data_IF_670641123507
#
_entry.id   IF_670641123507
#
_cell.length_a   1.000
_cell.length_b   1.000
_cell.length_c   1.000
_cell.angle_alpha   90.00
_cell.angle_beta   90.00
_cell.angle_gamma   90.00
#
_symmetry.space_group_name_H-M   'P 1'
#
loop_
_entity.id
_entity.type
_entity.pdbx_description
1 polymer ?
#
# COMPACT_ATOMS: atom_id res chain seq x y z
N UNK A 1 8.22 9.66 -24.29
CA UNK A 1 7.17 8.68 -23.65
C UNK A 1 6.93 7.71 -24.56
N UNK A 2 6.52 6.58 -24.51
CA UNK A 2 5.54 6.16 -25.03
C UNK A 2 4.09 6.29 -24.54
N UNK A 3 2.93 6.57 -25.22
CA UNK A 3 1.76 7.18 -24.91
C UNK A 3 1.54 6.24 -23.95
N UNK A 4 1.46 4.95 -23.65
CA UNK A 4 0.53 4.26 -22.59
C UNK A 4 1.80 4.23 -21.20
N UNK A 5 2.81 4.17 -21.36
CA UNK A 5 3.09 4.57 -20.04
C UNK A 5 3.09 5.65 -19.20
N UNK A 6 2.81 6.60 -20.25
CA UNK A 6 2.17 8.00 -19.82
C UNK A 6 1.19 7.85 -19.44
N UNK A 7 0.07 7.20 -19.89
CA UNK A 7 -1.26 6.95 -19.07
C UNK A 7 -1.69 6.47 -18.08
N UNK A 8 -0.81 5.06 -18.28
CA UNK A 8 -0.56 4.50 -16.84
C UNK A 8 -0.10 5.42 -15.87
N UNK A 9 0.45 6.35 -15.75
CA UNK A 9 1.64 6.83 -14.62
C UNK A 9 0.91 7.87 -14.59
N UNK A 10 -0.52 8.78 -14.97
CA UNK A 10 -1.30 9.69 -15.12
C UNK A 10 -2.46 9.12 -14.13
N UNK A 11 -2.85 7.67 -14.36
CA UNK A 11 -3.66 7.19 -13.81
C UNK A 11 -3.33 6.66 -12.11
N UNK A 12 -2.28 6.34 -12.23
CA UNK A 12 -1.35 6.18 -11.21
C UNK A 12 -1.55 7.26 -10.11
N UNK A 13 -0.73 8.40 -10.41
CA UNK A 13 -0.74 9.94 -10.10
C UNK A 13 -2.35 9.91 -9.10
N UNK A 14 -3.36 9.90 -10.48
CA UNK A 14 -4.80 10.55 -10.17
C UNK A 14 -5.20 9.18 -8.73
N UNK A 15 -4.77 7.87 -8.66
CA UNK A 15 -5.06 6.93 -7.57
C UNK A 15 -4.67 7.42 -6.36
N UNK A 16 -3.02 8.21 -6.55
CA UNK A 16 -2.36 8.39 -5.25
C UNK A 16 -3.16 9.61 -4.65
N UNK A 17 -3.53 10.40 -5.59
CA UNK A 17 -4.18 11.59 -5.14
C UNK A 17 -4.79 11.22 -4.55
N UNK A 18 -5.99 10.45 -4.97
CA UNK A 18 -7.25 10.20 -4.17
C UNK A 18 -7.35 9.22 -2.98
N UNK A 19 -5.92 8.69 -2.77
CA UNK A 19 -5.62 7.73 -1.90
C UNK A 19 -4.68 8.32 -0.51
N UNK A 20 -5.19 9.55 0.46
CA UNK A 20 -4.32 10.16 1.59
C UNK A 20 -4.11 9.13 2.31
N UNK A 21 -5.10 7.89 2.47
CA UNK A 21 -4.88 7.02 3.43
C UNK A 21 -5.06 5.63 3.04
N UNK A 22 -4.93 4.44 3.99
CA UNK A 22 -5.07 2.94 3.47
C UNK A 22 -6.96 3.58 2.95
N UNK A 23 -7.60 3.54 3.72
CA UNK A 23 -8.72 3.87 4.63
C UNK A 23 -9.82 4.21 2.78
N UNK A 24 -8.83 5.67 2.25
CA UNK A 24 -9.28 6.19 1.20
C UNK A 24 -8.72 5.11 -0.07
N UNK A 25 -7.78 4.08 -0.19
CA UNK A 25 -7.06 3.77 -1.26
C UNK A 25 -8.00 3.01 -1.46
N UNK A 26 -8.74 1.96 0.09
CA UNK A 26 -9.19 0.86 -0.35
C UNK A 26 -10.74 1.44 -0.56
N UNK A 27 -11.57 2.64 -0.45
CA UNK A 27 -12.72 3.10 -0.72
C UNK A 27 -12.37 3.38 -2.58
N UNK A 28 -11.64 3.96 -3.08
CA UNK A 28 -11.11 3.91 -3.82
C UNK A 28 -11.54 3.14 -4.92
N UNK A 29 -10.36 1.71 -4.48
CA UNK A 29 -9.95 0.74 -5.08
C UNK A 29 -11.86 -0.22 -4.85
N UNK A 30 -12.55 0.17 -4.15
CA UNK A 30 -14.27 -0.70 -3.83
C UNK A 30 -15.36 -0.40 -4.34
N UNK A 31 -14.79 1.63 -4.65
CA UNK A 31 -15.56 2.43 -5.87
C UNK A 31 -15.87 1.62 -7.20
N UNK A 32 -14.15 1.07 -7.58
CA UNK A 32 -14.09 0.98 -9.21
C UNK A 32 -14.61 -0.48 -9.17
N UNK A 33 -13.96 -1.19 -8.43
CA UNK A 33 -15.34 -2.81 -8.41
C UNK A 33 -16.70 -2.52 -8.63
N UNK A 34 -17.11 -1.25 -8.02
CA UNK A 34 -18.46 -2.13 -7.68
C UNK A 34 -18.84 -0.94 -9.11
N UNK A 35 -18.31 -0.39 -10.10
CA UNK A 35 -18.34 0.06 -11.82
C UNK A 35 -18.59 -0.89 -12.55
N UNK A 36 -17.16 -1.61 -11.84
CA UNK A 36 -17.03 -3.37 -12.73
C UNK A 36 -18.19 -4.28 -12.50
N UNK A 37 -18.65 -4.26 -11.57
CA UNK A 37 -20.09 -5.02 -11.35
C UNK A 37 -19.49 -5.97 -10.60
N UNK A 38 -18.28 -5.73 -9.85
CA UNK A 38 -18.40 -6.29 -8.23
C UNK A 38 -19.85 -6.38 -7.42
N UNK A 39 -20.02 -7.85 -7.03
CA UNK A 39 -21.11 -7.47 -5.41
C UNK A 39 -20.32 -7.39 -4.15
N UNK A 40 -20.20 -6.36 -3.30
CA UNK A 40 -20.35 -6.25 -2.67
C UNK A 40 -20.85 -7.57 -1.41
N UNK A 41 -20.03 -8.28 -0.80
CA UNK A 41 -20.61 -8.63 0.51
C UNK A 41 -19.55 -8.88 1.78
N UNK A 42 -20.38 -8.87 2.98
CA UNK A 42 -20.07 -8.85 4.26
C UNK A 42 -19.06 -10.58 4.96
N UNK A 43 -18.14 -10.10 5.96
CA UNK A 43 -17.95 -11.11 6.30
C UNK A 43 -18.29 -11.54 8.14
N UNK A 44 -19.34 -10.74 8.08
CA UNK A 44 -20.65 -11.20 8.90
C UNK A 44 -21.36 -11.88 8.58
N UNK A 45 -21.82 -12.56 7.21
CA UNK A 45 -23.21 -12.74 6.80
C UNK A 45 -22.74 -13.68 5.88
N UNK A 46 -23.14 -15.21 6.04
CA UNK A 46 -22.73 -16.26 5.27
C UNK A 46 -23.01 -16.16 3.65
N UNK A 47 -21.79 -16.55 3.10
CA UNK A 47 -21.57 -16.05 1.77
C UNK A 47 -22.68 -17.05 0.55
N UNK A 48 -22.96 -16.80 0.02
CA UNK A 48 -23.28 -17.28 -1.72
C UNK A 48 -22.62 -16.72 -2.76
N UNK A 49 -21.65 -17.64 -2.89
CA UNK A 49 -20.67 -17.27 -4.29
C UNK A 49 -21.11 -18.39 -5.27
N UNK A 50 -21.71 -17.94 -6.45
CA UNK A 50 -22.01 -18.25 -7.38
C UNK A 50 -20.82 -18.17 -8.52
N UNK A 51 -21.04 -19.46 -9.41
CA UNK A 51 -20.16 -19.40 -10.61
C UNK A 51 -20.02 -18.47 -11.57
N UNK A 52 -19.17 -17.62 -12.05
CA UNK A 52 -19.41 -16.62 -13.29
C UNK A 52 -19.31 -15.14 -12.17
N UNK A 53 -19.78 -15.34 -10.58
CA UNK A 53 -19.79 -14.38 -10.21
C UNK A 53 -18.16 -13.35 -9.71
N UNK A 54 -18.74 -12.31 -9.62
CA UNK A 54 -17.72 -11.24 -9.07
C UNK A 54 -18.12 -10.46 -7.59
N UNK A 55 -17.16 -10.75 -6.82
CA UNK A 55 -17.34 -10.37 -5.43
C UNK A 55 -16.33 -9.10 -4.46
N UNK A 56 -16.53 -8.62 -3.75
CA UNK A 56 -15.62 -7.57 -3.03
C UNK A 56 -16.11 -7.84 -1.82
N UNK A 57 -14.60 -8.08 -0.72
CA UNK A 57 -15.27 -8.18 0.56
C UNK A 57 -13.93 -7.00 1.54
N UNK A 58 -14.17 -6.39 2.35
CA UNK A 58 -13.65 -5.19 3.46
C UNK A 58 -13.17 -5.93 4.42
N UNK A 59 -12.29 -5.53 5.15
CA UNK A 59 -11.71 -6.02 6.60
C UNK A 59 -11.42 -4.86 7.26
N UNK A 60 -12.35 -3.99 7.97
CA UNK A 60 -11.76 -2.89 8.77
C UNK A 60 -11.76 -1.63 7.93
N UNK A 61 -12.18 -1.72 7.10
CA UNK A 61 -12.43 -0.57 5.92
C UNK A 61 -10.77 -0.45 5.16
N UNK A 62 -9.49 -1.28 5.94
CA UNK A 62 -8.65 -0.54 5.73
C UNK A 62 -8.04 -1.84 4.63
N UNK A 63 -8.25 -2.90 4.59
CA UNK A 63 -7.82 -4.03 3.55
C UNK A 63 -9.13 -4.85 3.28
N UNK A 64 -8.52 -5.33 1.37
CA UNK A 64 -9.79 -5.84 0.66
C UNK A 64 -9.22 -7.37 -0.06
N UNK A 65 -10.36 -7.93 -0.01
CA UNK A 65 -10.34 -9.01 -1.09
C UNK A 65 -11.10 -8.83 -2.39
N UNK A 66 -10.74 -8.81 -3.35
CA UNK A 66 -11.72 -9.26 -4.77
C UNK A 66 -11.42 -10.38 -5.39
N UNK A 67 -12.58 -10.70 -5.85
CA UNK A 67 -12.53 -12.59 -5.95
C UNK A 67 -13.36 -12.61 -7.36
N UNK A 68 -12.61 -13.25 -8.46
CA UNK A 68 -14.13 -13.79 -9.45
C UNK A 68 -14.03 -14.92 -9.44
N UNK A 69 -14.80 -15.79 -9.87
CA UNK A 69 -15.15 -17.04 -10.01
C UNK A 69 -15.34 -17.75 -11.53
N UNK A 70 -14.62 -18.31 -12.20
CA UNK A 70 -14.55 -18.74 -13.31
C UNK A 70 -16.10 -19.80 -13.50
N UNK A 71 -16.85 -19.78 -14.57
CA UNK A 71 -18.24 -20.60 -14.92
C UNK A 71 -17.88 -21.97 -14.26
N UNK A 72 -16.78 -22.58 -14.76
CA UNK A 72 -16.26 -24.19 -14.48
C UNK A 72 -16.49 -24.17 -12.83
N UNK A 73 -16.04 -23.31 -12.13
CA UNK A 73 -16.38 -23.19 -10.64
C UNK A 73 -14.49 -23.26 -10.06
N UNK A 74 -13.77 -23.53 -10.90
CA UNK A 74 -11.79 -23.48 -11.15
C UNK A 74 -11.70 -24.22 -9.91
N UNK A 75 -10.30 -24.41 -9.92
CA UNK A 75 -9.76 -25.39 -9.10
C UNK A 75 -8.36 -24.84 -8.54
N UNK A 76 -8.33 -23.70 -8.26
CA UNK A 76 -6.90 -23.33 -8.11
C UNK A 76 -7.18 -21.93 -7.62
N UNK A 77 -6.29 -20.95 -6.98
CA UNK A 77 -6.04 -19.74 -6.75
C UNK A 77 -5.26 -19.05 -7.81
N UNK A 78 -5.46 -18.21 -8.05
CA UNK A 78 -4.47 -17.02 -8.77
C UNK A 78 -4.27 -15.67 -7.98
N UNK A 79 -3.47 -15.33 -7.14
CA UNK A 79 -3.69 -14.40 -6.14
C UNK A 79 -2.60 -13.38 -6.31
N UNK A 80 -2.83 -11.76 -6.39
CA UNK A 80 -2.41 -10.97 -6.33
C UNK A 80 -1.90 -10.43 -4.78
N UNK A 81 -1.20 -9.68 -4.25
CA UNK A 81 -1.58 -9.26 -2.98
C UNK A 81 0.02 -8.02 -3.11
N UNK A 82 -0.60 -7.49 -2.21
CA UNK A 82 -0.31 -5.45 -1.99
C UNK A 82 -0.96 -5.36 -0.98
N UNK A 83 0.30 -3.97 -0.21
CA UNK A 83 -0.43 -3.31 0.72
C UNK A 83 -0.86 -1.82 0.47
N UNK A 84 -1.60 -0.94 0.94
CA UNK A 84 -2.48 -0.03 1.09
C UNK A 84 -1.70 1.38 2.26
N UNK A 85 -1.51 0.60 2.87
CA UNK A 85 -0.79 1.95 3.74
C UNK A 85 0.91 2.43 3.55
N UNK A 86 1.62 3.01 4.01
CA UNK A 86 2.52 3.95 3.96
C UNK A 86 3.25 4.55 5.27
N UNK A 87 4.61 4.61 5.55
CA UNK A 87 4.73 5.26 6.53
C UNK A 87 4.70 7.05 6.71
N UNK A 88 4.19 7.45 7.55
CA UNK A 88 3.53 8.41 8.00
C UNK A 88 3.52 8.59 9.44
N UNK A 89 3.33 10.46 9.89
CA UNK A 89 2.79 10.36 11.31
C UNK A 89 1.01 10.11 11.79
N UNK A 90 0.78 8.98 12.80
CA UNK A 90 -0.77 8.94 13.21
C UNK A 90 -0.85 10.17 14.25
N UNK A 91 -1.85 10.83 13.85
CA UNK A 91 -2.45 11.52 14.94
C UNK A 91 -2.84 11.18 16.54
N UNK A 92 -2.34 11.45 17.20
CA UNK A 92 -3.19 10.63 18.81
C UNK A 92 -4.39 10.99 19.06
N UNK A 93 -5.19 10.45 19.84
CA UNK A 93 -6.09 10.41 20.50
C UNK A 93 -6.75 12.18 20.96
N UNK A 94 -5.54 12.49 21.83
CA UNK A 94 -5.78 13.87 22.62
C UNK A 94 -4.60 14.98 21.49
N UNK A 95 -5.12 15.55 20.21
CA UNK A 95 -4.17 15.89 19.39
C UNK A 95 -3.61 17.04 19.12
N UNK A 96 -4.12 18.32 20.05
CA UNK A 96 -3.66 19.65 20.35
C UNK A 96 -2.63 19.61 21.81
N UNK A 97 -1.53 20.53 21.26
CA UNK A 97 -0.72 20.50 22.17
C UNK A 97 -0.53 21.93 22.18
N UNK A 98 -1.28 23.16 23.22
CA UNK A 98 -0.70 24.73 23.17
C UNK A 98 0.20 25.27 23.99
N UNK A 99 1.24 26.06 24.05
CA UNK A 99 1.50 26.76 24.72
C UNK A 99 1.32 28.34 24.31
N UNK A 100 2.19 29.32 24.89
CA UNK A 100 1.53 30.76 24.62
C UNK A 100 1.29 31.03 23.80
N UNK A 101 2.49 30.57 22.41
CA UNK A 101 2.30 31.17 20.90
C UNK A 101 1.63 30.27 20.11
N UNK A 102 1.47 29.20 20.45
CA UNK A 102 0.92 28.05 18.95
C UNK A 102 0.14 26.22 19.78
N UNK A 103 -0.55 26.23 18.26
CA UNK A 103 -1.17 24.88 18.92
C UNK A 103 -0.05 23.86 17.68
N UNK A 104 0.35 22.87 18.50
CA UNK A 104 0.62 21.82 17.36
C UNK A 104 0.00 20.53 17.23
N UNK A 105 0.35 19.95 16.54
CA UNK A 105 -0.61 18.24 16.57
C UNK A 105 0.46 17.24 17.58
N UNK A 106 -0.75 16.30 18.13
CA UNK A 106 0.65 15.33 19.21
C UNK A 106 0.52 14.14 17.97
N UNK A 107 1.62 13.65 17.36
CA UNK A 107 1.76 12.42 16.99
C UNK A 107 2.99 11.34 17.20
N UNK A 108 2.48 10.63 16.38
CA UNK A 108 3.67 9.47 16.43
C UNK A 108 3.56 8.57 15.19
N UNK A 109 4.95 8.14 15.02
CA UNK A 109 5.70 7.22 13.65
C UNK A 109 4.55 6.32 13.85
N UNK A 110 4.30 6.24 12.13
CA UNK A 110 3.79 4.78 11.69
C UNK A 110 4.70 3.88 10.59
N UNK A 111 5.57 3.28 10.88
CA UNK A 111 6.36 2.69 10.24
C UNK A 111 7.96 2.99 10.18
N UNK A 112 8.44 2.54 8.96
CA UNK A 112 10.25 3.38 9.27
C UNK A 112 10.17 4.38 8.39
N UNK A 113 10.19 5.83 8.64
CA UNK A 113 9.79 6.75 7.76
C UNK A 113 11.69 7.21 7.61
N UNK A 114 11.88 7.95 6.96
CA UNK A 114 13.19 9.19 6.47
C UNK A 114 12.44 10.31 6.86
N UNK A 115 12.59 10.80 8.62
CA UNK A 115 12.03 11.57 9.04
C UNK A 115 12.53 12.90 8.62
N UNK A 116 13.69 13.30 8.18
CA UNK A 116 14.18 14.64 7.34
C UNK A 116 13.19 14.96 5.98
N UNK A 117 12.69 13.98 5.81
CA UNK A 117 12.09 14.76 4.21
C UNK A 117 10.88 14.97 4.38
N UNK A 118 10.04 14.86 6.00
CA UNK A 118 8.92 15.57 6.57
C UNK A 118 8.57 17.13 6.76
N UNK A 119 10.31 17.70 7.06
CA UNK A 119 10.49 18.88 7.20
C UNK A 119 9.85 20.13 5.65
N UNK A 120 9.61 21.00 6.19
CA UNK A 120 9.46 22.14 5.52
C UNK A 120 8.19 22.05 4.31
N UNK A 121 7.86 21.26 4.37
CA UNK A 121 6.54 20.11 3.60
C UNK A 121 4.88 20.87 3.64
N UNK A 122 4.36 21.41 2.78
CA UNK A 122 3.12 21.55 3.06
C UNK A 122 2.22 20.29 3.08
N UNK A 123 1.50 19.91 4.40
CA UNK A 123 1.30 18.91 5.21
C UNK A 123 -0.22 19.24 5.09
N UNK A 124 -1.01 17.89 4.89
CA UNK A 124 -2.37 17.81 5.57
C UNK A 124 -2.92 16.69 6.56
N UNK A 125 -4.20 16.39 6.97
CA UNK A 125 -4.46 14.98 7.82
C UNK A 125 -5.57 14.57 6.93
N UNK A 126 -5.22 13.35 6.72
CA UNK A 126 -6.99 12.25 6.66
C UNK A 126 -6.81 11.30 7.27
N UNK A 127 -7.90 10.06 7.13
CA UNK A 127 -8.35 8.90 7.57
C UNK A 127 -9.94 8.55 7.85
N UNK A 128 -10.30 8.17 8.80
CA UNK A 128 -11.25 8.32 9.21
C UNK A 128 -11.45 8.48 10.65
N UNK A 129 -13.02 8.75 11.04
CA UNK A 129 -13.55 8.72 12.26
C UNK A 129 -14.93 7.66 12.54
N UNK A 130 -15.11 7.57 13.51
CA UNK A 130 -16.10 6.50 14.22
C UNK A 130 -17.24 7.79 14.68
N UNK A 131 -18.60 7.21 14.08
CA UNK A 131 -19.50 8.10 14.68
C UNK A 131 -20.34 7.71 15.61
N UNK A 132 -21.34 7.86 16.55
CA UNK A 132 -22.90 7.27 16.60
C UNK A 132 -23.70 7.93 15.72
N UNK A 133 -24.52 6.87 14.89
CA UNK A 133 -25.66 7.75 14.33
C UNK A 133 -26.42 6.83 14.59
N UNK A 134 -27.83 6.82 14.96
CA UNK A 134 -28.83 6.51 15.72
C UNK A 134 -28.92 5.34 16.34
N UNK A 135 -27.51 4.98 17.18
CA UNK A 135 -26.67 3.93 18.17
C UNK A 135 -26.08 3.34 17.66
N UNK A 136 -25.88 3.30 15.99
CA UNK A 136 -25.23 2.26 15.72
C UNK A 136 -23.39 3.67 15.31
N UNK A 137 -22.44 2.72 15.57
CA UNK A 137 -21.08 2.77 15.11
C UNK A 137 -20.75 2.99 13.41
N UNK A 138 -20.94 3.99 13.05
CA UNK A 138 -20.50 4.11 11.80
C UNK A 138 -18.70 5.23 11.57
N UNK A 139 -18.16 4.35 10.23
CA UNK A 139 -16.96 4.92 9.80
C UNK A 139 -17.62 5.74 8.53
N UNK A 140 -16.85 7.19 9.51
CA UNK A 140 -16.82 8.02 7.86
C UNK A 140 -15.21 8.47 7.35
N UNK A 141 -15.10 8.26 6.32
CA UNK A 141 -13.85 9.06 5.95
C UNK A 141 -13.53 10.58 6.06
N UNK A 142 -12.28 11.06 6.62
CA UNK A 142 -11.77 12.24 6.63
C UNK A 142 -10.75 12.48 5.97
N UNK A 143 -11.05 13.87 5.08
CA UNK A 143 -9.73 14.08 4.15
C UNK A 143 -9.79 16.04 4.61
N UNK A 144 -8.95 16.95 5.27
CA UNK A 144 -8.94 18.02 5.42
C UNK A 144 -8.91 19.04 3.95
N UNK A 145 -8.09 18.18 2.89
CA UNK A 145 -7.82 18.53 1.52
C UNK A 145 -7.66 19.76 1.23
N UNK A 146 -6.62 20.36 1.87
CA UNK A 146 -6.04 21.67 2.34
C UNK A 146 -4.45 21.74 2.74
N UNK A 147 -3.61 22.20 2.70
CA UNK A 147 -2.73 22.62 3.34
C UNK A 147 -2.58 23.00 4.94
N UNK A 148 -2.55 22.55 5.84
CA UNK A 148 -3.22 23.18 7.34
C UNK A 148 -1.61 23.07 8.37
N UNK A 149 -0.62 22.29 7.66
CA UNK A 149 0.45 21.76 9.00
C UNK A 149 1.68 21.60 7.84
N UNK A 150 2.48 22.08 9.14
CA UNK A 150 4.01 21.88 8.60
C UNK A 150 4.60 21.72 9.62
N UNK A 151 5.53 21.22 9.77
CA UNK A 151 6.93 20.77 11.00
C UNK A 151 8.03 21.56 10.44
N UNK A 152 8.68 23.10 10.93
CA UNK A 152 9.38 23.51 10.70
C UNK A 152 10.30 23.04 11.26
N UNK A 153 11.57 22.76 10.16
CA UNK A 153 13.03 23.11 10.48
C UNK A 153 13.40 24.52 11.63
N UNK A 154 14.68 23.86 12.25
CA UNK A 154 14.99 24.73 13.25
C UNK A 154 16.11 25.70 12.41
N UNK A 155 15.93 26.84 12.00
CA UNK A 155 16.73 27.60 10.96
C UNK A 155 18.41 27.34 11.31
N UNK A 156 19.33 27.57 10.31
CA UNK A 156 20.89 27.07 10.40
C UNK A 156 21.02 28.46 11.27
N UNK A 157 20.78 29.45 11.81
CA UNK A 157 21.50 30.56 12.64
C UNK A 157 21.49 29.91 14.00
N UNK A 158 20.75 29.06 14.35
CA UNK A 158 20.27 28.84 15.27
C UNK A 158 20.85 27.68 15.22
N UNK A 159 20.87 26.46 14.67
CA UNK A 159 22.03 24.94 14.33
C UNK A 159 22.74 25.17 13.62
N UNK A 160 24.00 25.48 14.30
CA UNK A 160 24.99 25.83 12.96
C UNK A 160 25.39 24.11 12.27
N UNK A 161 25.27 23.32 12.96
CA UNK A 161 25.70 21.83 12.98
C UNK A 161 24.36 20.86 12.42
N UNK A 162 23.57 21.63 12.02
CA UNK A 162 22.48 20.63 10.79
C UNK A 162 22.72 19.87 10.34
N UNK A 163 23.96 20.48 9.11
CA UNK A 163 24.26 19.86 8.32
C UNK A 163 24.99 18.57 8.59
N UNK A 164 25.70 18.91 9.76
CA UNK A 164 26.82 17.40 10.22
C UNK A 164 25.96 16.53 10.68
N UNK A 165 24.64 16.06 10.18
CA UNK A 165 23.67 14.65 11.04
C UNK A 165 22.93 14.72 12.43
N UNK A 166 21.94 14.56 12.09
CA UNK A 166 20.83 14.64 13.28
C UNK A 166 20.01 13.72 13.41
N UNK A 167 20.05 13.31 15.27
CA UNK A 167 19.32 12.22 15.50
C UNK A 167 17.81 12.82 16.42
N UNK A 168 16.90 12.58 15.21
CA UNK A 168 15.93 13.17 15.08
C UNK A 168 14.56 12.63 16.49
N UNK A 169 14.60 13.42 17.05
CA UNK A 169 13.46 12.51 18.04
C UNK A 169 11.99 13.38 17.82
N UNK A 170 10.78 12.73 17.75
CA UNK A 170 9.64 12.46 17.05
C UNK A 170 8.74 13.58 17.75
N UNK A 171 9.04 13.33 19.13
CA UNK A 171 8.11 13.98 20.65
C UNK A 171 8.67 15.29 20.56
N UNK A 172 9.80 15.56 19.84
CA UNK A 172 10.56 17.35 19.82
C UNK A 172 10.87 17.85 18.20
N UNK A 173 10.88 17.46 18.13
CA UNK A 173 11.24 17.94 16.66
C UNK A 173 10.32 17.76 15.45
N UNK A 174 9.48 16.73 15.79
CA UNK A 174 8.67 16.62 14.31
C UNK A 174 7.43 16.70 14.52
N UNK A 175 6.83 17.32 15.73
CA UNK A 175 5.65 18.08 16.30
C UNK A 175 4.70 19.15 15.18
N UNK A 176 3.73 18.69 14.30
CA UNK A 176 3.57 19.74 13.20
C UNK A 176 2.52 20.95 13.76
N UNK A 177 3.43 22.35 13.55
CA UNK A 177 2.87 23.11 13.45
C UNK A 177 1.27 23.56 13.27
N UNK A 178 0.46 24.01 13.83
CA UNK A 178 -1.27 23.81 13.44
C UNK A 178 -1.73 24.74 13.29
N UNK A 179 -1.28 26.01 14.12
CA UNK A 179 -1.63 27.24 14.41
C UNK A 179 -0.87 28.06 15.55
N UNK A 180 -1.75 29.43 14.91
CA UNK A 180 -0.90 30.89 16.61
C UNK A 180 -2.15 30.36 17.47
N UNK A 181 -1.58 30.59 19.08
CA UNK A 181 -2.24 30.03 20.08
C UNK A 181 -3.46 31.22 20.02
N UNK A 182 -4.77 30.73 20.02
CA UNK A 182 -6.14 31.01 19.99
C UNK A 182 -7.65 29.96 20.51
N UNK A 183 -7.96 30.44 21.54
CA UNK A 183 -8.78 29.15 22.30
C UNK A 183 -9.78 29.31 21.57
N UNK A 184 -9.97 29.77 20.33
CA UNK A 184 -11.09 29.09 19.25
C UNK A 184 -10.69 28.09 18.00
N UNK A 185 -9.18 27.93 18.19
CA UNK A 185 -8.55 27.07 17.34
C UNK A 185 -9.04 25.81 17.55
N UNK A 186 -9.45 24.77 16.89
CA UNK A 186 -9.89 23.10 17.50
C UNK A 186 -9.83 22.37 15.89
N UNK A 187 -8.66 21.37 16.47
CA UNK A 187 -8.21 20.60 15.01
C UNK A 187 -9.34 19.48 14.83
N UNK A 188 -10.17 18.91 15.94
CA UNK A 188 -10.99 18.12 15.86
C UNK A 188 -12.59 18.43 15.32
N UNK A 189 -13.11 19.61 15.35
CA UNK A 189 -13.38 20.83 14.67
C UNK A 189 -13.06 21.00 13.16
N UNK A 190 -12.68 20.93 12.72
CA UNK A 190 -11.97 21.54 11.31
C UNK A 190 -12.35 19.27 10.72
N UNK A 191 -12.00 18.67 11.73
CA UNK A 191 -11.82 16.91 10.99
C UNK A 191 -13.74 17.03 11.23
N UNK A 192 -14.54 17.41 12.38
CA UNK A 192 -15.73 17.28 11.93
C UNK A 192 -16.76 18.03 10.99
N UNK A 193 -16.06 19.31 10.74
CA UNK A 193 -16.47 20.20 9.61
C UNK A 193 -16.27 19.71 8.07
N UNK A 194 -14.90 18.99 8.28
CA UNK A 194 -14.63 18.03 6.88
C UNK A 194 -15.75 16.66 6.42
N UNK A 195 -16.10 16.35 7.63
CA UNK A 195 -16.86 14.92 8.00
C UNK A 195 -18.18 15.30 7.70
N UNK A 196 -18.68 16.65 7.90
CA UNK A 196 -19.97 16.96 8.11
C UNK A 196 -20.96 15.94 9.48
N UNK A 197 -20.32 16.41 10.13
CA UNK A 197 -21.13 15.91 11.61
C UNK A 197 -20.48 16.93 12.90
N UNK A 198 -21.54 16.93 13.90
CA UNK A 198 -21.21 17.95 14.99
C UNK A 198 -19.98 16.91 16.05
N UNK A 199 -18.78 17.64 16.80
CA UNK A 199 -17.94 17.02 16.85
C UNK A 199 -18.10 16.33 18.06
N UNK A 200 -19.02 16.82 19.03
CA UNK A 200 -19.57 15.49 20.13
C UNK A 200 -19.73 14.02 19.59
N UNK A 201 -20.42 14.59 17.91
CA UNK A 201 -20.03 12.59 18.00
C UNK A 201 -19.11 12.02 17.54
N UNK A 202 -18.17 12.64 17.26
CA UNK A 202 -16.85 11.85 16.99
C UNK A 202 -16.05 11.00 18.41
N UNK A 203 -16.30 9.28 18.10
CA UNK A 203 -15.78 8.71 19.42
C UNK A 203 -15.06 7.84 19.21
N UNK A 204 -14.00 8.09 17.90
CA UNK A 204 -12.50 7.62 18.36
C UNK A 204 -11.79 8.34 16.50
N UNK A 205 -10.71 8.09 16.28
CA UNK A 205 -10.24 8.27 14.67
C UNK A 205 -9.19 7.62 14.89
N UNK A 206 -8.94 6.98 13.23
CA UNK A 206 -7.02 6.85 12.64
C UNK A 206 -7.26 7.93 12.07
N UNK A 207 -6.59 9.06 12.21
CA UNK A 207 -5.92 10.06 10.96
C UNK A 207 -4.63 10.18 11.32
N UNK A 208 -3.95 10.36 9.74
CA UNK A 208 -2.71 10.47 9.72
C UNK A 208 -2.18 11.62 8.52
N UNK A 209 -1.05 12.08 8.94
CA UNK A 209 -0.84 13.46 8.19
C UNK A 209 0.05 12.91 6.49
N UNK A 210 -0.51 13.54 5.81
CA UNK A 210 -0.13 13.56 4.19
C UNK A 210 1.00 14.37 3.49
N UNK A 211 1.66 14.44 2.54
CA UNK A 211 2.68 15.58 1.99
C UNK A 211 1.35 16.18 1.04
N UNK A 212 1.24 17.20 0.91
CA UNK A 212 0.71 17.81 -0.24
C UNK A 212 1.28 18.00 -1.41
N UNK A 213 2.30 17.89 -1.77
CA UNK A 213 3.08 18.00 -2.95
C UNK A 213 2.00 16.52 -4.03
N UNK A 214 2.14 17.50 -5.45
CA UNK A 214 1.59 16.75 -6.05
C UNK A 214 2.36 15.90 -6.82
N UNK A 215 2.50 14.72 -6.94
CA UNK A 215 2.89 13.61 -8.13
C UNK A 215 3.46 14.49 -9.44
N UNK A 216 5.01 13.62 -9.76
CA UNK A 216 5.37 14.49 -11.40
C UNK A 216 5.73 13.40 -11.70
N UNK A 217 5.63 13.68 -13.89
CA UNK A 217 6.57 12.92 -14.30
C UNK A 217 7.70 13.56 -14.78
N UNK A 218 8.83 13.43 -14.79
CA UNK A 218 10.20 14.49 -14.79
C UNK A 218 11.73 13.24 -15.63
N UNK A 219 12.44 14.16 -15.53
CA UNK A 219 13.77 13.78 -16.46
C UNK A 219 13.64 14.29 -17.71
N UNK A 220 14.47 14.14 -18.70
CA UNK A 220 14.70 15.06 -19.57
C UNK A 220 13.34 14.11 -20.86
N UNK A 221 13.58 13.34 -20.56
CA UNK A 221 12.47 12.40 -21.40
C UNK A 221 11.54 11.63 -20.44
N UNK A 222 11.24 12.44 -19.59
CA UNK A 222 9.86 11.89 -18.56
C UNK A 222 10.20 10.15 -18.01
N UNK A 223 11.47 10.21 -17.78
CA UNK A 223 12.03 8.11 -17.17
C UNK A 223 11.69 8.39 -15.66
N UNK A 224 11.22 9.46 -14.80
CA UNK A 224 11.05 9.19 -13.61
C UNK A 224 9.40 9.64 -13.45
N UNK A 225 8.96 8.93 -12.62
CA UNK A 225 7.81 8.87 -11.93
C UNK A 225 8.17 9.40 -10.27
N UNK A 226 7.82 10.55 -9.74
CA UNK A 226 8.01 10.85 -7.72
C UNK A 226 6.31 11.31 -6.98
N UNK A 227 6.57 11.11 -6.16
CA UNK A 227 4.83 11.13 -5.72
C UNK A 227 5.30 10.60 -4.13
N UNK A 228 4.66 11.20 -3.24
CA UNK A 228 4.55 9.85 -2.24
C UNK A 228 3.86 9.23 -2.13
N UNK A 229 3.94 7.97 -1.45
CA UNK A 229 3.36 6.67 -0.99
C UNK A 229 3.46 5.82 -2.43
N UNK A 230 4.61 6.16 -3.42
CA UNK A 230 4.40 4.41 -4.11
C UNK A 230 4.63 3.56 -3.39
N UNK A 231 5.71 3.35 -2.40
CA UNK A 231 5.54 2.40 -1.67
C UNK A 231 3.96 2.57 -0.72
N UNK A 232 3.26 1.42 -0.97
CA UNK A 232 3.22 0.29 -1.75
C UNK A 232 1.93 0.28 -3.13
N UNK A 233 1.39 1.76 -2.74
CA UNK A 233 0.28 2.26 -3.93
C UNK A 233 0.69 1.93 -5.07
N UNK A 234 1.59 1.80 -5.76
CA UNK A 234 2.35 1.68 -7.46
C UNK A 234 2.24 -0.09 -7.50
N UNK A 235 2.53 -1.04 -6.66
CA UNK A 235 2.04 -2.23 -6.74
C UNK A 235 0.47 -2.35 -6.96
N UNK A 236 0.39 -1.69 -5.71
CA UNK A 236 -1.30 -1.79 -5.35
C UNK A 236 -2.05 -1.72 -6.32
N UNK A 237 -1.85 -0.53 -6.81
CA UNK A 237 -2.41 0.00 -8.70
C UNK A 237 -2.51 -1.07 -9.15
N UNK A 238 -0.71 -1.19 -9.70
CA UNK A 238 -0.31 -2.25 -10.85
C UNK A 238 -1.36 -3.71 -10.74
N UNK A 239 -1.21 -4.21 -9.48
CA UNK A 239 -1.83 -5.47 -9.76
C UNK A 239 -3.63 -5.23 -9.69
N UNK A 240 -4.25 -4.17 -9.30
CA UNK A 240 -5.27 -4.01 -9.08
C UNK A 240 -5.99 -4.08 -10.76
N UNK A 241 -5.57 -3.10 -11.52
CA UNK A 241 -4.90 -2.96 -13.30
C UNK A 241 -4.98 -4.20 -13.84
N UNK A 242 -4.07 -5.05 -13.95
CA UNK A 242 -3.96 -6.47 -14.09
C UNK A 242 -4.77 -7.19 -13.62
N UNK A 243 -5.51 -7.16 -12.54
CA UNK A 243 -6.48 -7.95 -11.87
C UNK A 243 -8.10 -7.50 -12.44
N UNK A 244 -8.07 -6.12 -12.78
CA UNK A 244 -8.97 -5.75 -13.90
C UNK A 244 -8.99 -6.16 -15.35
N UNK A 245 -8.40 -6.33 -15.62
CA UNK A 245 -8.07 -6.42 -17.04
C UNK A 245 -7.70 -7.89 -17.75
N UNK A 246 -7.41 -8.86 -17.06
CA UNK A 246 -6.96 -10.47 -16.98
C UNK A 246 -8.63 -10.92 -17.24
N UNK A 247 -8.54 -12.13 -18.29
CA UNK A 247 -9.83 -12.73 -18.73
C UNK A 247 -10.40 -13.83 -17.47
N UNK A 248 -9.69 -14.42 -16.89
CA UNK A 248 -9.85 -14.94 -15.95
C UNK A 248 -11.30 -16.19 -15.88
N UNK A 249 -10.62 -16.82 -16.56
CA UNK A 249 -11.63 -18.16 -17.56
C UNK A 249 -11.22 -19.31 -16.50
N UNK A 250 -10.51 -19.55 -15.73
CA UNK A 250 -9.62 -20.96 -15.95
C UNK A 250 -9.80 -21.08 -14.36
N UNK A 251 -8.90 -20.08 -13.49
CA UNK A 251 -8.81 -19.59 -12.01
C UNK A 251 -9.65 -18.84 -11.08
N UNK A 252 -9.91 -19.19 -9.88
CA UNK A 252 -10.35 -18.61 -8.85
C UNK A 252 -9.58 -17.33 -8.95
N UNK A 253 -9.65 -15.99 -9.50
CA UNK A 253 -8.78 -15.27 -9.30
C UNK A 253 -9.10 -14.07 -8.26
N UNK A 254 -7.97 -13.72 -7.49
CA UNK A 254 -7.94 -12.75 -5.99
C UNK A 254 -7.02 -11.55 -6.29
N UNK A 255 -7.40 -10.81 -6.11
CA UNK A 255 -6.82 -9.24 -5.86
C UNK A 255 -6.70 -9.30 -4.08
N UNK A 256 -5.73 -9.09 -3.48
CA UNK A 256 -5.59 -8.82 -1.87
C UNK A 256 -4.88 -7.91 -1.57
N UNK A 257 -5.68 -6.83 -1.13
CA UNK A 257 -4.74 -5.18 -0.50
C UNK A 257 -4.92 -5.43 1.00
N UNK A 258 -3.46 -5.64 1.79
CA UNK A 258 -3.47 -5.65 3.05
C UNK A 258 -3.44 -4.35 3.46
N UNK A 259 -3.34 -4.25 5.23
CA UNK A 259 -2.84 -2.59 5.95
C UNK A 259 -1.77 -3.54 7.01
N UNK A 260 -1.22 -2.19 7.25
CA UNK A 260 -0.69 -2.12 8.44
C UNK A 260 0.93 -3.32 7.94
N UNK A 261 1.27 -3.28 6.56
CA UNK A 261 2.65 -3.69 6.72
C UNK A 261 4.01 -2.99 7.09
N UNK A 262 3.88 -1.51 7.18
CA UNK A 262 4.97 -1.02 7.54
C UNK A 262 5.35 -1.11 8.98
N UNK A 263 4.56 -1.77 9.88
CA UNK A 263 4.28 -2.06 11.16
C UNK A 263 4.29 -3.81 11.16
N UNK A 264 5.02 -4.68 10.70
CA UNK A 264 4.93 -5.78 10.57
C UNK A 264 3.54 -6.93 10.23
N UNK A 265 2.42 -6.43 10.28
CA UNK A 265 1.17 -7.07 9.15
C UNK A 265 0.57 -7.99 10.54
N UNK A 266 0.69 -7.29 11.74
CA UNK A 266 0.23 -8.66 12.32
C UNK A 266 -0.98 -8.21 13.32
N UNK A 267 -1.68 -7.65 12.24
CA UNK A 267 -3.18 -7.16 12.72
C UNK A 267 -4.10 -8.20 12.55
N UNK A 268 -5.24 -7.48 12.79
CA UNK A 268 -6.28 -7.69 12.15
C UNK A 268 -6.64 -8.19 10.53
N UNK A 269 -6.06 -6.94 9.92
CA UNK A 269 -6.39 -6.24 8.77
C UNK A 269 -5.31 -6.92 7.62
N UNK A 270 -4.01 -7.22 8.54
CA UNK A 270 -2.37 -7.48 7.98
C UNK A 270 -2.76 -8.76 7.07
N UNK A 271 -1.71 -8.70 6.57
CA UNK A 271 -1.06 -10.21 6.05
C UNK A 271 -0.91 -11.48 6.95
N UNK A 272 -0.27 -11.31 7.74
CA UNK A 272 -0.06 -12.33 8.99
C UNK A 272 -2.03 -12.40 9.74
N UNK A 273 -2.85 -11.74 9.06
CA UNK A 273 -4.09 -12.09 9.98
C UNK A 273 -4.83 -13.53 9.04
N UNK A 274 -5.96 -13.69 9.57
CA UNK A 274 -6.43 -14.94 8.96
C UNK A 274 -7.80 -14.76 7.62
N UNK A 275 -7.32 -13.34 7.08
CA UNK A 275 -8.25 -12.63 6.24
C UNK A 275 -8.38 -13.32 4.52
N UNK A 276 -7.05 -13.80 4.02
CA UNK A 276 -6.82 -14.45 3.28
C UNK A 276 -7.57 -15.83 3.08
N UNK A 277 -6.69 -16.56 4.43
CA UNK A 277 -7.52 -17.69 4.30
C UNK A 277 -8.80 -18.32 4.89
N UNK A 278 -9.25 -17.24 5.56
CA UNK A 278 -10.94 -17.81 5.61
C UNK A 278 -11.95 -17.07 4.29
N UNK A 279 -11.25 -15.84 3.50
CA UNK A 279 -12.03 -15.54 2.10
C UNK A 279 -11.62 -17.06 1.26
N UNK A 280 -10.02 -17.51 1.23
CA UNK A 280 -10.30 -18.82 0.08
C UNK A 280 -11.12 -19.77 0.75
N UNK A 281 -10.78 -20.09 2.09
CA UNK A 281 -11.87 -20.99 2.49
C UNK A 281 -13.55 -20.95 2.38
N UNK A 282 -14.09 -19.86 2.63
CA UNK A 282 -15.62 -19.64 2.04
C UNK A 282 -15.92 -19.73 0.88
N UNK A 283 -14.90 -19.05 0.20
CA UNK A 283 -14.93 -19.47 -1.32
C UNK A 283 -15.46 -20.98 -2.26
N UNK A 284 -13.90 -21.54 -1.61
CA UNK A 284 -13.99 -23.09 -1.64
C UNK A 284 -15.74 -23.77 -1.14
N UNK A 285 -15.86 -23.95 -0.15
CA UNK A 285 -16.82 -23.92 0.77
C UNK A 285 -18.39 -23.85 -0.27
N UNK A 286 -18.62 -22.23 -0.29
CA UNK A 286 -19.85 -22.11 -1.30
C UNK A 286 -19.78 -22.52 -2.33
N UNK A 287 -18.21 -22.74 -2.97
CA UNK A 287 -18.53 -24.16 -4.47
C UNK A 287 -18.48 -25.13 -4.02
N UNK A 288 -19.38 -26.08 -2.77
CA UNK A 288 -19.49 -27.03 -2.93
C UNK A 288 -17.94 -28.45 -2.52
N UNK A 289 -16.94 -27.54 -1.98
CA UNK A 289 -15.43 -28.00 -1.99
C UNK A 289 -15.22 -28.65 -0.73
N UNK A 290 -14.66 -30.20 -0.39
CA UNK A 290 -14.52 -30.31 0.88
C UNK A 290 -13.59 -29.78 1.24
N UNK A 291 -13.21 -30.01 1.99
CA UNK A 291 -11.52 -29.57 3.58
C UNK A 291 -11.06 -29.59 3.12
N UNK A 292 -10.66 -31.39 1.75
CA UNK A 292 -9.38 -31.73 1.56
C UNK A 292 -9.08 -31.00 0.11
N UNK A 293 -10.53 -31.01 -0.84
CA UNK A 293 -10.08 -29.97 -1.87
C UNK A 293 -9.67 -29.02 -1.72
N UNK A 294 -10.37 -28.29 -0.99
CA UNK A 294 -9.53 -27.11 -0.55
C UNK A 294 -8.39 -26.91 0.06
N UNK A 295 -7.72 -28.46 0.52
CA UNK A 295 -6.13 -27.69 1.17
C UNK A 295 -5.35 -28.03 -0.54
N UNK A 296 -5.52 -29.28 -1.33
CA UNK A 296 -5.39 -29.21 -2.62
C UNK A 296 -5.46 -28.27 -3.44
N UNK A 297 -6.40 -27.50 -3.82
CA UNK A 297 -6.94 -26.25 -4.29
C UNK A 297 -5.59 -25.54 -3.60
N UNK A 298 -5.33 -25.12 -2.54
CA UNK A 298 -4.33 -24.07 -2.34
C UNK A 298 -3.19 -24.45 -2.73
N UNK A 299 -2.34 -25.29 -2.51
CA UNK A 299 -1.06 -26.31 -2.93
C UNK A 299 -0.83 -26.15 -4.60
N UNK A 300 -1.64 -26.22 -5.22
CA UNK A 300 -2.33 -26.56 -6.89
C UNK A 300 -1.92 -24.40 -6.77
N UNK A 301 -1.96 -23.74 -6.29
CA UNK A 301 -2.57 -22.39 -6.29
C UNK A 301 -0.88 -21.76 -6.48
N UNK A 302 -0.99 -19.89 -6.88
CA UNK A 302 0.08 -19.31 -7.25
C UNK A 302 -0.36 -18.41 -6.41
N UNK A 303 0.82 -17.50 -5.60
CA UNK A 303 0.60 -15.89 -5.12
C UNK A 303 1.84 -15.25 -6.11
N UNK A 304 1.25 -13.94 -6.04
CA UNK A 304 2.35 -12.60 -6.73
C UNK A 304 2.38 -11.94 -5.86
N UNK A 305 3.45 -11.80 -4.53
CA UNK A 305 3.19 -10.83 -3.22
C UNK A 305 4.15 -9.50 -4.00
N UNK A 306 3.14 -8.75 -4.02
CA UNK A 306 3.62 -7.50 -5.01
C UNK A 306 4.08 -6.34 -4.21
N UNK A 307 5.36 -5.60 -3.93
CA UNK A 307 5.72 -5.09 -2.58
C UNK A 307 6.79 -3.94 -3.45
N UNK A 308 6.75 -2.80 -3.41
CA UNK A 308 8.36 -2.02 -4.14
C UNK A 308 9.76 -2.32 -3.45
N UNK A 309 10.62 -2.09 -3.84
CA UNK A 309 11.99 -2.93 -3.80
C UNK A 309 12.82 -1.60 -4.12
N UNK A 310 14.02 -1.43 -3.25
CA UNK A 310 15.22 -1.02 -3.73
C UNK A 310 15.53 -0.97 -5.09
N UNK A 311 15.80 0.45 -5.83
CA UNK A 311 16.71 0.51 -6.90
C UNK A 311 18.10 1.19 -6.20
N UNK A 312 19.33 0.80 -7.24
CA UNK A 312 20.78 1.31 -7.28
C UNK A 312 20.90 2.63 -7.00
N UNK A 313 20.96 3.05 -5.92
CA UNK A 313 21.28 4.40 -5.62
C UNK A 313 22.23 4.88 -6.19
N UNK A 314 21.77 6.36 -7.08
CA UNK A 314 22.74 6.83 -8.19
C UNK A 314 24.63 7.29 -7.44
N UNK A 315 24.15 8.02 -5.96
CA UNK A 315 25.36 8.50 -5.24
C UNK A 315 26.04 7.65 -4.08
N UNK A 316 24.99 6.34 -4.20
CA UNK A 316 25.36 5.26 -2.99
C UNK A 316 25.47 3.94 -3.29
N UNK A 317 26.29 3.64 -4.38
CA UNK A 317 26.02 2.02 -5.20
C UNK A 317 26.91 0.65 -3.98
N UNK A 318 27.53 1.60 -3.54
CA UNK A 318 28.28 0.38 -2.09
C UNK A 318 26.83 -0.15 -1.49
N UNK A 319 25.97 0.64 -1.30
CA UNK A 319 24.72 0.15 -0.47
C UNK A 319 23.99 -1.31 -0.92
N UNK A 320 24.30 -1.52 -2.21
CA UNK A 320 23.72 -2.53 -3.18
C UNK A 320 24.76 -3.75 -3.02
N UNK A 321 24.33 -5.07 -3.76
CA UNK A 321 24.94 -6.25 -4.11
C UNK A 321 25.18 -5.97 -5.69
N UNK A 322 26.81 -6.33 -5.50
CA UNK A 322 27.29 -5.71 -6.47
C UNK A 322 27.04 -6.13 -8.25
N UNK A 323 26.07 -6.97 -8.48
CA UNK A 323 25.34 -7.97 -9.49
C UNK A 323 23.59 -8.22 -9.52
N UNK A 324 23.25 -8.28 -8.71
CA UNK A 324 21.52 -8.13 -7.83
C UNK A 324 21.36 -6.61 -7.32
N UNK A 325 21.49 -5.61 -8.40
CA UNK A 325 21.21 -4.95 -8.25
C UNK A 325 19.95 -4.09 -9.14
N UNK A 326 18.67 -3.86 -8.86
CA UNK A 326 17.81 -3.33 -9.40
C UNK A 326 18.11 -1.83 -9.99
N UNK A 327 17.64 -1.44 -11.32
CA UNK A 327 17.44 -0.13 -11.83
C UNK A 327 15.92 0.15 -11.97
N UNK A 328 16.00 1.27 -11.98
CA UNK A 328 15.10 1.86 -12.57
C UNK A 328 14.41 1.99 -14.12
N UNK A 329 13.39 1.63 -14.74
CA UNK A 329 12.98 1.41 -16.01
C UNK A 329 13.30 0.29 -16.51
N UNK A 330 14.18 -0.96 -15.71
CA UNK A 330 14.53 -1.82 -15.92
C UNK A 330 13.66 -3.33 -16.10
N UNK A 331 12.55 -3.56 -15.64
CA UNK A 331 11.46 -4.16 -15.53
C UNK A 331 11.53 -4.59 -14.02
N UNK A 332 10.19 -5.64 -13.74
CA UNK A 332 10.39 -6.23 -12.68
C UNK A 332 10.71 -6.69 -11.84
N UNK A 333 11.16 -6.50 -10.01
CA UNK A 333 12.14 -7.14 -9.95
C UNK A 333 11.68 -8.02 -8.64
N UNK A 334 12.44 -9.34 -8.99
CA UNK A 334 12.15 -10.72 -7.96
C UNK A 334 13.18 -10.90 -6.98
N UNK A 335 12.39 -10.80 -5.89
CA UNK A 335 13.54 -10.39 -4.19
C UNK A 335 13.81 -11.89 -3.74
N UNK A 336 14.82 -12.10 -3.72
CA UNK A 336 15.77 -12.83 -2.96
C UNK A 336 16.26 -12.79 -1.75
N UNK A 337 16.02 -13.52 -0.40
CA UNK A 337 16.65 -13.99 0.88
C UNK A 337 16.97 -14.98 1.51
N UNK A 338 18.35 -15.23 1.59
CA UNK A 338 18.75 -16.51 2.22
C UNK A 338 17.99 -16.62 3.66
N UNK A 339 17.69 -15.73 4.68
CA UNK A 339 16.95 -15.64 6.16
C UNK A 339 15.87 -15.09 5.60
N UNK A 340 14.89 -15.61 4.50
CA UNK A 340 13.47 -16.39 4.24
C UNK A 340 12.66 -14.62 4.79
N UNK A 341 13.22 -13.65 4.38
CA UNK A 341 12.02 -12.44 4.40
C UNK A 341 11.71 -12.10 3.42
N UNK A 342 12.10 -12.90 1.96
CA UNK A 342 11.12 -13.09 1.10
C UNK A 342 10.88 -14.55 0.69
N UNK A 343 9.63 -14.97 0.15
CA UNK A 343 8.81 -15.93 0.20
C UNK A 343 9.37 -16.93 -1.36
N UNK A 344 10.42 -16.16 -1.87
CA UNK A 344 10.92 -16.28 -3.04
C UNK A 344 11.88 -17.32 -2.96
N UNK A 345 11.41 -18.56 -3.74
CA UNK A 345 12.62 -19.61 -3.56
C UNK A 345 12.89 -19.76 -6.04
N UNK A 346 13.73 -20.78 -5.94
CA UNK A 346 13.70 -21.16 -7.48
C UNK A 346 12.53 -21.71 -8.00
N UNK A 347 11.34 -22.20 -7.63
CA UNK A 347 10.31 -22.90 -8.51
C UNK A 347 9.64 -21.62 -8.56
N UNK A 348 9.04 -20.79 -7.61
CA UNK A 348 8.10 -19.83 -7.41
C UNK A 348 8.96 -18.36 -8.79
N UNK A 349 10.58 -18.38 -8.62
CA UNK A 349 11.07 -17.63 -9.49
C UNK A 349 11.13 -17.77 -10.69
N UNK A 350 11.53 -19.20 -11.24
CA UNK A 350 11.39 -19.73 -12.29
C UNK A 350 9.82 -19.81 -12.97
N UNK A 351 9.00 -19.59 -12.56
CA UNK A 351 7.69 -19.60 -12.73
C UNK A 351 7.18 -17.99 -13.10
N UNK A 352 7.31 -17.08 -12.42
CA UNK A 352 7.30 -15.96 -12.68
C UNK A 352 8.37 -15.39 -13.88
N UNK A 353 9.59 -15.66 -13.69
CA UNK A 353 10.21 -15.41 -15.13
C UNK A 353 9.79 -16.25 -16.67
N UNK A 354 9.21 -17.23 -16.39
CA UNK A 354 8.44 -17.84 -17.80
C UNK A 354 7.15 -16.90 -17.81
N UNK A 355 6.16 -16.50 -16.49
CA UNK A 355 5.13 -15.59 -17.10
C UNK A 355 5.55 -14.29 -17.97
N UNK A 356 6.59 -13.80 -17.12
CA UNK A 356 7.24 -12.46 -17.68
C UNK A 356 7.82 -12.43 -19.34
N UNK A 357 8.55 -13.42 -19.14
CA UNK A 357 8.90 -13.63 -20.71
C UNK A 357 8.06 -14.24 -21.37
N UNK A 358 6.65 -14.61 -21.42
CA UNK A 358 5.61 -14.78 -22.17
C UNK A 358 4.92 -13.63 -22.45
N UNK A 359 4.36 -12.72 -21.54
CA UNK A 359 4.15 -11.22 -21.23
C UNK A 359 5.03 -9.99 -22.18
N UNK A 360 6.54 -10.99 -22.56
CA UNK A 360 7.15 -9.81 -23.11
C UNK A 360 7.72 -8.26 -22.04
N UNK A 361 7.59 -8.68 -20.73
CA UNK A 361 8.03 -7.77 -19.34
C UNK A 361 9.27 -8.46 -19.28
N UNK A 362 10.16 -7.04 -18.95
CA UNK A 362 11.37 -7.98 -18.51
C UNK A 362 11.63 -7.36 -17.01
N UNK A 363 12.63 -8.43 -16.42
CA UNK A 363 12.70 -8.70 -14.88
C UNK A 363 14.35 -8.42 -14.56
N UNK A 364 13.78 -8.30 -13.37
CA UNK A 364 15.79 -8.08 -12.81
C UNK A 364 15.72 -8.83 -11.53
N UNK A 365 16.90 -9.29 -10.80
CA UNK A 365 17.25 -9.59 -9.41
C UNK A 365 17.73 -8.82 -8.53
N UNK A 366 16.64 -8.84 -7.24
CA UNK A 366 17.43 -8.10 -5.95
C UNK A 366 17.70 -9.20 -4.87
N UNK A 367 18.88 -9.24 -4.27
CA UNK A 367 19.21 -9.63 -2.69
C UNK A 367 19.64 -8.40 -2.51
N UNK A 368 19.93 -8.66 -1.10
CA UNK A 368 20.61 -7.36 -0.22
C UNK A 368 22.28 -7.96 -0.21
N UNK A 369 22.75 -6.50 -0.42
CA UNK A 369 24.12 -7.01 0.33
C UNK A 369 24.12 -7.79 1.31
N UNK A 370 25.44 -8.68 1.33
CA UNK A 370 25.62 -9.96 2.44
C UNK A 370 26.11 -9.42 4.18
N UNK A 371 26.44 -7.98 4.04
CA UNK A 371 26.40 -7.55 5.53
C UNK A 371 25.32 -6.48 5.84
N UNK A 372 24.25 -6.05 4.89
CA UNK A 372 22.92 -5.39 5.31
C UNK A 372 22.03 -6.43 5.25
N UNK A 373 21.15 -6.09 6.90
CA UNK A 373 19.75 -7.04 6.95
C UNK A 373 18.71 -6.72 6.31
N UNK A 374 17.80 -7.30 5.52
CA UNK A 374 17.12 -6.85 4.48
C UNK A 374 15.78 -6.59 5.54
N UNK A 375 15.04 -5.69 4.90
CA UNK A 375 13.69 -6.07 5.44
C UNK A 375 12.71 -7.10 4.98
N UNK A 376 10.83 -7.31 5.84
CA UNK A 376 10.40 -8.10 5.36
C UNK A 376 9.51 -7.37 4.43
N UNK A 377 8.89 -8.57 3.69
CA UNK A 377 7.19 -8.37 3.10
C UNK A 377 6.54 -9.31 3.45
N UNK A 378 4.77 -8.65 3.15
CA UNK A 378 3.77 -9.99 3.19
C UNK A 378 3.68 -11.18 2.68
N UNK A 379 4.74 -11.35 1.23
CA UNK A 379 4.02 -12.90 1.23
C UNK A 379 5.06 -13.71 2.29
N UNK A 380 6.03 -14.08 2.55
CA UNK A 380 6.50 -14.32 3.75
C UNK A 380 5.43 -14.73 5.19
N UNK A 381 5.08 -13.58 5.39
CA UNK A 381 4.08 -13.29 6.37
C UNK A 381 2.84 -14.23 6.08
N UNK A 382 2.12 -14.03 4.86
CA UNK A 382 0.89 -14.32 4.62
C UNK A 382 1.40 -16.13 4.39
N UNK A 383 2.11 -16.76 4.26
CA UNK A 383 2.33 -18.03 3.86
C UNK A 383 2.35 -19.01 5.27
N UNK A 384 2.78 -17.83 6.33
CA UNK A 384 2.49 -18.59 7.61
C UNK A 384 1.28 -18.30 7.65
N UNK A 385 -0.35 -18.44 7.16
CA UNK A 385 -1.51 -18.85 7.46
C UNK A 385 -2.37 -19.40 6.15
N UNK A 386 -1.21 -19.42 4.97
CA UNK A 386 -1.92 -20.13 3.82
C UNK A 386 -0.69 -20.40 2.86
N UNK A 387 -0.01 -21.20 3.26
CA UNK A 387 1.02 -22.35 2.81
C UNK A 387 0.58 -22.38 1.01
N UNK A 388 0.93 -21.46 0.07
CA UNK A 388 1.58 -21.92 -1.00
C UNK A 388 2.57 -21.21 -2.00
N UNK A 389 2.97 -21.84 -3.29
CA UNK A 389 4.05 -20.98 -3.80
C UNK A 389 3.71 -20.22 -4.49
N UNK A 390 4.77 -18.95 -3.69
CA UNK A 390 4.95 -17.45 -3.58
C UNK A 390 6.21 -16.71 -4.30
N UNK A 391 6.02 -15.77 -5.02
CA UNK A 391 7.18 -15.24 -5.49
C UNK A 391 6.92 -13.77 -4.97
N UNK A 392 7.89 -13.25 -4.52
CA UNK A 392 8.09 -11.41 -3.69
C UNK A 392 8.56 -11.00 -5.07
N UNK A 393 7.52 -9.97 -5.64
CA UNK A 393 8.67 -9.52 -6.18
C UNK A 393 7.99 -7.93 -6.14
N UNK A 394 8.77 -6.87 -7.04
CA UNK A 394 8.31 -5.18 -7.16
C UNK A 394 8.50 -4.46 -7.82
N UNK A 395 8.15 -3.25 -7.80
CA UNK A 395 9.06 -1.91 -8.50
C UNK A 395 10.21 -1.22 -8.13
N UNK A 396 11.10 -1.19 -8.91
CA UNK A 396 12.03 -0.32 -8.14
C UNK A 396 12.56 1.07 -8.05
N UNK A 397 12.46 1.44 -6.81
CA UNK A 397 12.68 2.83 -6.37
C UNK A 397 13.07 3.68 -5.43
N UNK A 398 13.84 4.50 -5.46
CA UNK A 398 14.86 5.42 -4.78
C UNK A 398 13.63 6.02 -3.73
N UNK A 399 14.59 6.30 -2.97
CA UNK A 399 13.88 7.29 -1.61
C UNK A 399 12.73 6.20 -0.76
N UNK A 400 12.69 5.21 -0.87
CA UNK A 400 11.57 4.39 -0.29
C UNK A 400 11.37 4.96 1.63
N UNK A 401 10.56 5.09 1.75
CA UNK A 401 9.82 5.41 3.13
C UNK A 401 9.98 6.81 2.84
N UNK A 402 10.15 7.84 2.16
CA UNK A 402 10.42 9.20 2.09
C UNK A 402 9.12 9.93 1.79
N UNK A 403 8.84 11.13 2.15
CA UNK A 403 7.72 11.57 1.98
C UNK A 403 7.38 12.08 0.39
N UNK A 404 8.58 11.82 -0.26
CA UNK A 404 8.21 12.39 -1.97
C UNK A 404 9.85 11.19 -2.53
N UNK A 405 9.02 10.07 -2.67
CA UNK A 405 9.55 8.95 -3.34
C UNK A 405 10.28 9.13 -4.64
N UNK A 406 10.74 8.31 -5.82
CA UNK A 406 11.04 8.59 -6.72
C UNK A 406 11.13 6.66 -7.42
N UNK A 407 10.20 6.74 -8.82
CA UNK A 407 11.00 5.43 -9.56
C UNK A 407 10.49 5.30 -10.78
N UNK A 408 10.73 4.41 -11.71
CA UNK A 408 10.42 4.76 -12.91
C UNK A 408 9.37 4.48 -13.75
N UNK A 409 8.95 5.13 -15.07
CA UNK A 409 7.73 5.23 -15.70
C UNK A 409 7.50 4.08 -16.58
N UNK A 410 8.44 3.33 -16.71
CA UNK A 410 7.77 2.39 -17.38
C UNK A 410 7.39 0.78 -16.53
N UNK A 411 8.20 0.66 -15.20
CA UNK A 411 7.84 -0.43 -14.71
C UNK A 411 6.13 -0.69 -13.83
N UNK A 412 5.87 0.39 -13.49
CA UNK A 412 4.20 0.36 -13.37
C UNK A 412 3.29 -0.53 -14.59
N UNK A 413 3.49 -0.03 -15.66
CA UNK A 413 3.35 -0.35 -16.66
C UNK A 413 3.65 -2.56 -16.71
N UNK A 414 4.74 -2.46 -16.80
CA UNK A 414 5.36 -3.75 -16.47
C UNK A 414 4.66 -4.77 -15.34
N UNK A 415 4.36 -3.95 -14.51
CA UNK A 415 3.71 -4.86 -13.56
C UNK A 415 2.07 -5.36 -13.96
N UNK A 416 1.48 -4.26 -14.28
CA UNK A 416 0.22 -4.29 -15.46
C UNK A 416 0.25 -5.55 -15.71
N UNK A 417 1.01 -5.39 -16.76
CA UNK A 417 1.55 -6.37 -17.75
C UNK A 417 1.39 -7.90 -17.50
N UNK A 418 2.33 -8.25 -16.76
CA UNK A 418 2.80 -9.54 -15.91
C UNK A 418 1.33 -9.74 -15.13
N UNK A 419 0.76 -9.06 -14.28
CA UNK A 419 -0.37 -9.41 -13.60
C UNK A 419 -1.59 -9.74 -14.31
N UNK A 420 -1.91 -8.92 -15.34
CA UNK A 420 -2.75 -9.33 -16.58
C UNK A 420 -2.81 -10.64 -17.23
N UNK A 421 -1.30 -10.90 -17.68
CA UNK A 421 -1.03 -12.75 -18.00
C UNK A 421 -1.21 -13.54 -17.23
N UNK A 422 -0.79 -13.07 -15.86
CA UNK A 422 -1.39 -14.11 -14.48
C UNK A 422 -2.50 -14.38 -14.45
N UNK A 423 -3.29 -13.37 -14.61
CA UNK A 423 -4.65 -14.38 -14.28
C UNK A 423 -5.44 -14.91 -15.92
N UNK A 424 -4.95 -14.86 -16.41
CA UNK A 424 -5.46 -15.71 -18.15
C UNK A 424 -4.75 -16.94 -17.53
#
# INVERSE_FOLDING_TARGET
>A
MDAVYEEINRDLLHFIAKAPSVFHAVNSIRTALSYAGFTEIREEDPWQIERGGKYVVTRNGSALMAFTIPEDGGHTFRITASHGDSPSFKIKENPELRDAAYVRLNVEGYGGMIMSTWLDRPLSAAGRIIVSENGKLVSKLVNLDRTTLVIPSVAIHMDRTANGGHAWNIQQDLLPLYGTADDSLSFMDAVAAAAQVAPENILGHDLYLYSRIEGTLWGERHEFISSARLDDLQCAFAAFRGFTAGKKEKHICVYALFDNEEVGSATNQGAGATFLKNTLTRISRSLGYSYDETQAMIARSFMISADNGHALHPNHGEYADPVNAPRLNGGIVIKFNAQQKYATDGFSAAFFRDLCRRAKVPTQTFTNRSDIPGGSTLGNISNTKVSMPTVDTGLPQLAMHSSYETAGTKDTAYLVMACTAFFE
#
